data_IF_650954380889
#
_entry.id   IF_650954380889
#
_cell.length_a   1.000
_cell.length_b   1.000
_cell.length_c   1.000
_cell.angle_alpha   90.00
_cell.angle_beta   90.00
_cell.angle_gamma   90.00
#
_symmetry.space_group_name_H-M   'P 1'
#
loop_
_entity.id
_entity.type
_entity.pdbx_description
1 polymer ?
#
# COMPACT_ATOMS: atom_id res chain seq x y z
N UNK A 1 -0.04 27.35 -16.05
CA UNK A 1 0.85 26.26 -15.20
C UNK A 1 -0.38 25.85 -14.44
N UNK A 2 -0.56 24.63 -13.98
CA UNK A 2 -1.08 23.86 -12.92
C UNK A 2 -0.32 24.10 -11.73
N UNK A 3 0.00 24.74 -10.98
CA UNK A 3 0.82 25.02 -9.79
C UNK A 3 0.59 23.67 -8.79
N UNK A 4 1.44 22.36 -8.88
CA UNK A 4 1.04 21.45 -8.01
C UNK A 4 1.65 21.37 -6.63
N UNK A 5 0.29 21.51 -5.74
CA UNK A 5 0.36 21.26 -4.37
C UNK A 5 0.94 19.72 -3.92
N UNK A 6 1.88 20.21 -2.95
CA UNK A 6 1.91 19.04 -1.71
C UNK A 6 1.17 19.22 -0.69
N UNK A 7 -0.11 18.20 -0.05
CA UNK A 7 -0.19 18.46 0.97
C UNK A 7 1.00 18.28 2.39
N UNK A 8 1.59 19.16 2.47
CA UNK A 8 2.85 18.97 3.55
C UNK A 8 2.44 18.81 4.90
N UNK A 9 1.30 19.63 5.32
CA UNK A 9 0.73 19.74 6.62
C UNK A 9 0.10 18.14 6.72
N UNK A 10 -0.55 17.24 5.82
CA UNK A 10 -0.83 15.89 6.16
C UNK A 10 0.66 15.25 5.81
N UNK A 11 1.19 15.44 5.46
CA UNK A 11 2.81 14.46 4.85
C UNK A 11 3.57 14.51 6.77
N UNK A 12 3.39 16.03 7.10
CA UNK A 12 4.45 16.17 8.42
C UNK A 12 3.50 15.85 9.24
N UNK A 13 2.21 15.28 9.49
CA UNK A 13 1.26 15.18 10.17
C UNK A 13 1.66 13.27 10.06
N UNK A 14 2.23 12.49 9.07
CA UNK A 14 2.35 11.20 9.08
C UNK A 14 3.49 11.11 9.39
N UNK A 15 4.56 12.06 9.29
CA UNK A 15 5.96 11.21 9.57
C UNK A 15 5.99 11.90 10.98
N UNK A 16 5.38 12.95 12.02
CA UNK A 16 5.21 12.70 12.98
C UNK A 16 4.56 11.14 13.87
N UNK A 17 3.74 10.86 12.93
CA UNK A 17 3.33 10.11 13.32
C UNK A 17 3.93 8.41 13.27
N UNK A 18 5.22 8.48 12.32
CA UNK A 18 5.80 7.39 12.20
C UNK A 18 7.11 7.99 13.32
N UNK A 19 7.70 8.86 13.61
CA UNK A 19 8.33 9.16 14.31
C UNK A 19 7.99 8.82 15.77
N UNK A 20 7.10 9.46 16.11
CA UNK A 20 6.06 8.49 17.44
C UNK A 20 6.32 7.60 17.60
N UNK A 21 5.43 6.90 16.70
CA UNK A 21 5.74 5.06 16.86
C UNK A 21 6.86 4.38 17.32
N UNK A 22 8.46 4.85 16.66
CA UNK A 22 9.36 4.42 16.72
C UNK A 22 9.96 5.01 17.93
N UNK A 23 9.46 5.66 18.68
CA UNK A 23 9.72 6.27 19.99
C UNK A 23 9.96 4.91 21.16
N UNK A 24 9.08 3.88 21.27
CA UNK A 24 9.15 3.01 22.08
C UNK A 24 9.69 1.65 21.36
N UNK A 25 10.69 0.82 21.56
CA UNK A 25 10.82 -0.21 21.04
C UNK A 25 9.28 -1.50 20.70
N UNK A 26 9.58 -1.94 19.55
CA UNK A 26 8.47 -2.75 19.20
C UNK A 26 9.31 -3.26 18.11
N UNK A 27 8.12 -4.51 18.05
CA UNK A 27 8.41 -5.57 17.29
C UNK A 27 7.30 -5.48 16.01
N UNK A 28 7.74 -5.18 15.05
CA UNK A 28 7.29 -4.98 13.62
C UNK A 28 6.59 -6.11 12.92
N UNK A 29 5.63 -6.14 12.53
CA UNK A 29 5.34 -7.08 11.55
C UNK A 29 4.19 -6.27 10.64
N UNK A 30 4.19 -7.35 9.07
CA UNK A 30 3.01 -6.74 8.37
C UNK A 30 2.18 -8.06 7.98
N UNK A 31 0.81 -7.05 7.83
CA UNK A 31 -0.06 -7.89 7.38
C UNK A 31 0.14 -8.46 5.98
N UNK A 32 -0.30 -9.74 5.73
CA UNK A 32 -0.63 -10.30 4.16
C UNK A 32 -1.51 -11.40 3.83
N UNK A 33 -1.91 -11.23 2.82
CA UNK A 33 -2.96 -12.11 2.24
C UNK A 33 -3.08 -12.06 0.24
N UNK A 34 -1.61 -11.06 -0.08
CA UNK A 34 -1.66 -11.18 -1.49
C UNK A 34 -2.18 -12.29 -2.40
N UNK A 35 -3.70 -12.21 -2.88
CA UNK A 35 -3.83 -12.96 -4.38
C UNK A 35 -4.61 -14.04 -3.13
N UNK A 36 -5.07 -14.18 -1.31
CA UNK A 36 -5.46 -14.61 -0.41
C UNK A 36 -4.66 -16.11 -0.49
N UNK A 37 -3.20 -16.02 -0.91
CA UNK A 37 -2.39 -16.86 -0.20
C UNK A 37 -2.17 -17.39 0.43
N UNK A 38 -2.64 -16.77 1.84
CA UNK A 38 -3.31 -17.28 3.23
C UNK A 38 -4.41 -17.67 3.50
N UNK A 39 -5.32 -18.25 2.45
CA UNK A 39 -6.52 -18.06 1.82
C UNK A 39 -7.45 -17.31 2.36
N UNK A 40 -9.08 -17.30 1.87
CA UNK A 40 -9.68 -16.74 2.09
C UNK A 40 -10.25 -16.08 3.14
N UNK A 41 -10.31 -14.24 3.49
CA UNK A 41 -10.63 -14.13 5.33
C UNK A 41 -12.08 -14.42 5.13
N UNK A 42 -12.49 -15.03 6.21
CA UNK A 42 -13.55 -15.44 6.54
C UNK A 42 -14.66 -14.10 6.36
N UNK A 43 -16.10 -14.31 6.11
CA UNK A 43 -17.42 -12.75 6.22
C UNK A 43 -17.20 -12.06 8.05
N UNK A 44 -17.09 -11.14 8.08
CA UNK A 44 -16.94 -9.96 9.16
C UNK A 44 -18.40 -10.21 9.39
N UNK A 45 -18.78 -9.62 10.83
CA UNK A 45 -19.81 -10.11 11.22
C UNK A 45 -20.92 -9.13 10.56
N UNK A 46 -20.37 -8.20 10.71
CA UNK A 46 -21.48 -6.74 9.22
C UNK A 46 -20.44 -6.48 8.06
N UNK A 47 -21.19 -6.75 7.00
CA UNK A 47 -20.74 -6.65 5.40
C UNK A 47 -21.47 -5.75 4.91
N UNK A 48 -21.21 -5.37 3.47
CA UNK A 48 -22.02 -4.75 2.36
C UNK A 48 -21.43 -5.10 1.25
N UNK A 49 -22.17 -5.31 -0.09
CA UNK A 49 -21.37 -5.13 -1.47
C UNK A 49 -20.82 -3.56 -1.85
N UNK A 50 -19.77 -3.69 -2.05
CA UNK A 50 -19.55 -2.46 -2.84
C UNK A 50 -19.99 -2.15 -4.23
N UNK A 51 -19.25 -1.04 -4.87
CA UNK A 51 -19.84 -0.97 -5.97
C UNK A 51 -19.18 -2.01 -7.09
N UNK A 52 -18.15 -2.78 -7.01
CA UNK A 52 -17.39 -3.49 -7.96
C UNK A 52 -18.27 -4.80 -7.08
N UNK A 53 -19.61 -4.86 -6.33
CA UNK A 53 -20.12 -5.86 -6.12
C UNK A 53 -19.41 -7.19 -5.34
N UNK A 54 -18.52 -6.74 -4.65
CA UNK A 54 -17.29 -7.27 -3.53
C UNK A 54 -17.74 -7.21 -2.44
N UNK A 55 -17.75 -8.57 -1.65
CA UNK A 55 -17.64 -8.03 0.06
C UNK A 55 -17.05 -7.17 0.33
N UNK A 56 -17.02 -6.54 1.04
CA UNK A 56 -16.53 -5.21 2.11
C UNK A 56 -17.15 -5.29 3.66
N UNK A 57 -16.22 -4.59 4.37
CA UNK A 57 -16.84 -4.30 6.01
C UNK A 57 -17.38 -3.29 5.76
N UNK A 58 -18.01 -2.33 7.03
CA UNK A 58 -18.60 -1.54 7.25
C UNK A 58 -17.73 -0.10 6.90
N UNK A 59 -16.50 -0.24 6.95
CA UNK A 59 -15.35 0.58 6.41
C UNK A 59 -14.73 0.64 4.82
N UNK A 60 -15.34 -0.34 4.37
CA UNK A 60 -15.47 0.01 3.09
C UNK A 60 -13.75 -1.33 2.52
N UNK A 61 -13.46 -1.99 3.44
CA UNK A 61 -12.10 -2.65 3.21
C UNK A 61 -12.77 -4.03 2.50
N UNK A 62 -12.27 -4.37 1.41
CA UNK A 62 -12.64 -5.17 1.00
C UNK A 62 -11.93 -6.53 1.08
N UNK A 63 -12.86 -7.75 1.02
CA UNK A 63 -12.55 -9.19 1.35
C UNK A 63 -11.71 -9.89 0.85
N UNK A 64 -11.84 -10.06 -0.58
CA UNK A 64 -10.53 -9.69 -1.33
C UNK A 64 -8.87 -9.93 -0.62
N UNK A 65 -8.32 -10.47 -0.33
CA UNK A 65 -6.76 -10.25 -0.55
C UNK A 65 -6.60 -9.33 1.47
N UNK A 66 -7.87 -9.35 2.20
CA UNK A 66 -7.67 -8.64 2.97
C UNK A 66 -7.59 -10.08 4.33
N UNK A 67 -6.91 -9.56 5.64
CA UNK A 67 -6.72 -10.44 6.73
C UNK A 67 -8.16 -10.36 7.77
N UNK A 68 -8.51 -11.18 8.37
CA UNK A 68 -9.31 -10.75 9.58
C UNK A 68 -9.01 -10.38 10.89
N UNK A 69 -9.58 -9.30 10.83
CA UNK A 69 -9.85 -8.65 12.31
C UNK A 69 -10.37 -8.83 13.43
N UNK A 70 -10.30 -10.10 14.76
CA UNK A 70 -11.41 -10.19 14.95
C UNK A 70 -11.35 -9.50 16.66
N UNK A 71 -12.07 -9.40 17.32
CA UNK A 71 -12.10 -8.58 18.90
C UNK A 71 -11.23 -9.53 19.64
N UNK A 72 -10.45 -9.03 20.62
CA UNK A 72 -10.08 -9.63 21.59
C UNK A 72 -10.75 -10.42 22.87
N UNK A 73 -11.79 -10.56 22.83
CA UNK A 73 -12.79 -11.01 23.22
C UNK A 73 -14.04 -12.03 22.50
N UNK A 74 -13.79 -11.77 21.33
CA UNK A 74 -14.51 -12.90 20.25
C UNK A 74 -14.04 -13.13 19.02
N UNK A 75 -12.97 -14.46 19.13
CA UNK A 75 -12.47 -14.86 18.03
C UNK A 75 -13.35 -16.19 17.07
N UNK A 76 -14.79 -15.58 17.21
CA UNK A 76 -15.05 -16.67 16.42
C UNK A 76 -16.06 -16.06 15.04
N UNK A 77 -16.04 -14.68 15.31
CA UNK A 77 -16.51 -14.13 13.56
C UNK A 77 -15.37 -12.86 13.52
N UNK A 78 -14.88 -12.66 12.96
CA UNK A 78 -13.78 -11.40 12.84
C UNK A 78 -14.80 -10.07 12.47
N UNK A 79 -14.62 -9.10 13.12
CA UNK A 79 -15.41 -7.74 13.24
C UNK A 79 -15.17 -6.98 11.93
N UNK A 80 -13.94 -6.93 11.39
CA UNK A 80 -13.64 -5.86 10.64
C UNK A 80 -12.08 -6.95 9.40
N UNK A 81 -11.81 -6.01 8.59
CA UNK A 81 -10.86 -6.43 7.52
C UNK A 81 -9.21 -5.46 7.84
N UNK A 82 -8.22 -6.31 7.86
CA UNK A 82 -7.13 -4.84 7.55
C UNK A 82 -6.45 -5.40 6.46
N UNK A 83 -5.94 -3.95 5.84
CA UNK A 83 -5.40 -4.65 4.61
C UNK A 83 -3.82 -5.23 4.36
N UNK A 84 -3.66 -5.95 2.93
CA UNK A 84 -2.32 -6.84 2.84
C UNK A 84 -1.06 -5.65 2.91
N UNK A 85 -0.20 -5.65 3.42
CA UNK A 85 1.03 -4.53 3.42
C UNK A 85 0.67 -3.72 4.63
N UNK A 86 0.06 -3.63 5.41
CA UNK A 86 -0.38 -3.00 7.02
C UNK A 86 0.73 -2.97 7.31
N UNK A 87 1.29 -1.81 7.94
CA UNK A 87 2.52 -2.01 9.35
C UNK A 87 1.62 -1.83 10.46
N UNK A 88 2.20 -3.26 11.14
CA UNK A 88 1.62 -3.52 11.85
C UNK A 88 2.91 -3.49 13.43
N UNK A 89 2.06 -3.42 14.61
CA UNK A 89 2.77 -3.20 15.81
C UNK A 89 2.24 -4.70 16.41
N UNK A 90 3.73 -6.13 16.39
CA UNK A 90 2.69 -7.36 17.07
C UNK A 90 3.54 -6.97 18.81
N UNK A 91 2.01 -7.20 19.08
CA UNK A 91 2.03 -7.28 20.54
C UNK A 91 2.32 -8.38 21.38
N UNK A 92 2.02 -9.73 21.21
CA UNK A 92 1.55 -10.78 22.23
C UNK A 92 1.54 -12.31 20.92
N UNK A 93 2.32 -13.16 21.16
CA UNK A 93 1.76 -14.30 20.64
C UNK A 93 1.25 -15.43 21.29
N UNK A 94 -0.29 -15.31 20.74
CA UNK A 94 -0.74 -16.75 21.35
C UNK A 94 -0.81 -17.83 20.54
N UNK A 95 -1.26 -19.24 20.35
CA UNK A 95 -1.37 -20.42 19.88
C UNK A 95 -1.83 -20.71 18.63
N UNK A 96 -2.84 -19.90 18.13
CA UNK A 96 -3.69 -19.38 17.04
C UNK A 96 -3.46 -18.36 16.38
N UNK A 97 -3.53 -17.03 16.99
CA UNK A 97 -3.81 -15.78 16.89
C UNK A 97 -2.58 -14.95 17.45
N UNK A 98 -2.41 -13.86 16.87
CA UNK A 98 -1.31 -12.67 17.19
C UNK A 98 -2.28 -11.66 17.49
N UNK A 99 -1.60 -11.06 18.79
CA UNK A 99 -2.39 -10.05 19.60
C UNK A 99 -1.67 -8.70 18.60
N UNK A 100 -2.13 -8.10 18.26
CA UNK A 100 -1.79 -7.00 17.26
C UNK A 100 -2.40 -5.92 16.83
N UNK A 101 -1.92 -4.66 16.40
CA UNK A 101 -2.33 -3.21 16.27
C UNK A 101 -1.60 -3.08 14.88
N UNK A 102 -2.35 -2.69 13.74
CA UNK A 102 -2.47 -2.13 12.46
C UNK A 102 -2.41 -0.84 12.49
N UNK A 103 -1.47 -0.43 11.98
CA UNK A 103 -1.07 1.39 12.28
C UNK A 103 -1.96 2.18 11.67
N UNK A 104 -2.75 1.52 10.87
CA UNK A 104 -3.70 2.23 10.05
C UNK A 104 -5.14 2.69 10.45
N UNK A 105 -5.33 1.11 10.64
CA UNK A 105 -6.75 0.43 10.73
C UNK A 105 -7.04 0.42 12.93
N UNK A 106 -6.06 1.03 13.11
CA UNK A 106 -5.96 1.26 14.95
C UNK A 106 -6.49 0.21 15.47
N UNK A 107 -6.92 0.20 17.03
CA UNK A 107 -6.71 -0.91 18.31
C UNK A 107 -6.12 -1.93 17.92
N UNK A 108 -6.21 -2.64 18.88
CA UNK A 108 -5.99 -3.53 19.20
C UNK A 108 -6.84 -4.98 18.77
N UNK A 109 -5.91 -6.05 18.24
CA UNK A 109 -6.83 -7.04 17.01
C UNK A 109 -6.01 -8.46 17.50
N UNK A 110 -7.01 -9.87 17.55
CA UNK A 110 -6.72 -11.30 17.79
C UNK A 110 -6.27 -11.21 15.91
N UNK A 111 -5.55 -11.62 15.32
CA UNK A 111 -5.07 -12.21 13.76
C UNK A 111 -4.48 -13.29 14.14
N UNK A 112 -5.31 -14.02 13.38
CA UNK A 112 -4.35 -15.52 12.59
C UNK A 112 -3.42 -15.70 12.23
N UNK A 113 -2.55 -16.41 12.93
CA UNK A 113 -1.06 -16.31 12.75
C UNK A 113 -0.85 -15.87 11.34
N UNK A 114 -1.09 -17.16 10.32
CA UNK A 114 -0.58 -17.21 8.63
C UNK A 114 -1.32 -15.89 8.28
N UNK A 115 -1.60 -14.90 8.50
CA UNK A 115 -1.62 -13.73 7.77
C UNK A 115 -0.55 -12.34 8.17
N UNK A 116 -0.02 -12.73 9.32
CA UNK A 116 1.25 -12.35 10.04
C UNK A 116 2.41 -12.24 9.57
N UNK A 117 3.32 -11.07 9.28
CA UNK A 117 4.46 -11.70 8.67
C UNK A 117 5.63 -10.64 9.50
N UNK A 118 6.22 -11.34 10.66
CA UNK A 118 7.17 -10.93 11.57
C UNK A 118 8.08 -10.32 10.74
N UNK A 119 8.60 -9.29 11.16
CA UNK A 119 9.97 -8.70 10.10
C UNK A 119 11.36 -8.04 11.58
N UNK A 120 10.35 -7.86 12.54
CA UNK A 120 11.47 -7.98 13.81
C UNK A 120 11.11 -6.53 14.37
N UNK A 121 12.06 -6.61 15.36
CA UNK A 121 12.31 -5.67 16.36
C UNK A 121 13.49 -4.36 16.43
N UNK A 122 14.58 -4.45 15.30
CA UNK A 122 15.56 -3.51 14.93
C UNK A 122 15.40 -2.80 14.21
N UNK A 123 13.52 -2.82 13.48
CA UNK A 123 13.57 -2.35 11.64
C UNK A 123 13.21 -0.55 12.38
N UNK A 124 14.19 -0.04 11.50
CA UNK A 124 13.89 1.39 11.88
C UNK A 124 13.06 2.05 10.35
N UNK A 125 12.48 2.59 10.63
CA UNK A 125 11.66 3.06 9.00
C UNK A 125 12.44 4.53 8.66
N UNK A 126 13.73 4.93 8.02
CA UNK A 126 14.39 6.17 7.62
C UNK A 126 13.62 6.63 6.78
N UNK A 127 12.97 5.81 5.36
CA UNK A 127 12.47 6.12 4.16
C UNK A 127 10.81 6.18 4.20
N UNK A 128 10.40 7.37 3.98
CA UNK A 128 9.10 7.27 3.09
C UNK A 128 8.61 7.91 1.63
N UNK A 129 7.71 6.94 1.23
CA UNK A 129 6.87 7.63 -0.12
C UNK A 129 6.01 8.07 0.52
N UNK A 130 4.97 9.25 -0.48
CA UNK A 130 3.65 9.58 0.23
C UNK A 130 2.90 9.85 -1.29
N UNK A 131 1.91 9.02 -1.20
CA UNK A 131 0.99 9.02 -2.80
C UNK A 131 0.18 10.38 -2.08
N UNK A 132 -0.41 10.97 -3.25
CA UNK A 132 -1.29 12.18 -2.64
C UNK A 132 -2.53 11.63 -3.93
N UNK A 133 -3.26 11.18 -3.48
CA UNK A 133 -4.68 10.81 -4.60
C UNK A 133 -5.40 12.03 -5.09
N UNK A 134 -5.04 13.08 -4.11
CA UNK A 134 -6.17 14.17 -4.57
C UNK A 134 -5.37 15.30 -5.68
N UNK A 135 -4.28 15.43 -5.03
CA UNK A 135 -3.21 16.09 -6.31
C UNK A 135 -2.48 15.31 -7.44
N UNK A 136 -2.53 14.04 -7.58
CA UNK A 136 -2.29 13.02 -8.46
C UNK A 136 -0.55 13.35 -8.06
N UNK A 137 0.21 13.49 -7.12
CA UNK A 137 1.61 13.54 -7.07
C UNK A 137 2.22 12.25 -6.07
N UNK A 138 3.57 12.32 -5.93
CA UNK A 138 4.04 11.49 -5.25
C UNK A 138 5.12 12.84 -4.47
N UNK A 139 5.62 12.00 -3.26
CA UNK A 139 6.99 12.46 -2.52
C UNK A 139 7.60 11.54 -2.18
N UNK A 140 9.30 11.32 -2.25
CA UNK A 140 10.10 10.52 -1.39
C UNK A 140 10.63 11.10 0.34
N UNK A 141 10.44 10.67 0.92
CA UNK A 141 11.47 11.70 2.37
C UNK A 141 12.18 10.47 2.63
N UNK A 142 13.51 10.61 3.56
CA UNK A 142 14.09 9.95 3.78
C UNK A 142 14.66 11.06 5.22
N UNK A 143 14.80 10.03 6.54
CA UNK A 143 15.16 10.70 7.92
C UNK A 143 17.01 11.15 8.09
N UNK A 144 16.59 12.29 8.13
CA UNK A 144 18.26 12.78 8.63
C UNK A 144 18.90 12.61 9.74
N UNK A 145 17.85 12.51 10.71
CA UNK A 145 17.66 12.98 12.09
C UNK A 145 16.61 12.35 12.97
N UNK A 146 17.21 12.67 14.38
CA UNK A 146 15.64 12.39 15.10
C UNK A 146 14.30 13.56 14.66
N UNK A 147 13.36 13.42 13.68
CA UNK A 147 12.61 14.30 13.80
C UNK A 147 12.71 15.34 12.67
N UNK A 148 13.95 14.95 11.91
CA UNK A 148 14.16 15.57 10.94
C UNK A 148 14.39 14.68 9.39
N UNK A 149 13.09 15.03 8.50
CA UNK A 149 13.50 14.60 7.05
C UNK A 149 13.78 15.23 6.08
N UNK A 150 14.13 15.07 5.03
CA UNK A 150 14.77 15.31 3.58
C UNK A 150 13.80 15.29 2.65
N UNK A 151 13.26 15.62 1.90
CA UNK A 151 13.16 15.37 0.59
C UNK A 151 14.10 14.60 -0.63
N UNK A 152 13.94 13.83 -0.97
CA UNK A 152 14.45 13.10 -2.08
C UNK A 152 14.33 13.33 -3.37
N UNK A 153 12.93 13.19 -3.27
CA UNK A 153 11.80 13.73 -4.57
C UNK A 153 10.56 13.98 -4.63
N UNK A 154 9.95 14.90 -5.45
CA UNK A 154 9.02 15.44 -5.91
C UNK A 154 8.21 14.93 -7.15
N UNK A 155 7.09 14.57 -7.52
CA UNK A 155 6.82 14.49 -8.85
C UNK A 155 5.52 13.91 -8.96
N UNK A 156 5.14 14.10 -10.46
CA UNK A 156 3.72 14.14 -10.61
C UNK A 156 3.04 12.46 -11.06
N UNK A 157 2.48 11.55 -10.06
CA UNK A 157 2.19 9.99 -10.21
C UNK A 157 0.80 10.30 -10.72
N UNK A 158 -0.09 9.15 -11.01
CA UNK A 158 -0.91 8.79 -11.52
C UNK A 158 -1.64 7.76 -10.70
N UNK A 159 -2.71 8.01 -10.11
CA UNK A 159 -3.26 6.89 -8.88
C UNK A 159 -4.57 6.13 -9.76
N UNK A 160 -5.00 5.14 -8.71
CA UNK A 160 -6.02 4.44 -9.40
C UNK A 160 -7.27 4.91 -9.22
N UNK A 161 -8.13 4.87 -10.79
CA UNK A 161 -9.27 5.38 -10.97
C UNK A 161 -10.95 4.32 -9.87
N UNK A 162 -11.66 5.54 -10.07
CA UNK A 162 -13.04 4.68 -9.80
C UNK A 162 -13.63 4.39 -11.22
N UNK A 163 -13.64 2.66 -11.55
CA UNK A 163 -14.28 2.23 -13.25
C UNK A 163 -14.33 0.71 -12.38
N UNK A 164 -15.42 0.57 -12.16
CA UNK A 164 -15.76 -0.62 -12.24
C UNK A 164 -16.16 -1.40 -13.24
N UNK A 165 -15.81 -2.79 -13.64
CA UNK A 165 -15.26 -4.19 -13.09
C UNK A 165 -13.92 -3.69 -12.64
N UNK A 166 -13.15 -3.24 -13.59
CA UNK A 166 -11.61 -3.73 -13.67
C UNK A 166 -11.04 -2.49 -13.25
N UNK A 167 -11.42 -1.22 -13.05
CA UNK A 167 -10.29 -0.30 -12.01
C UNK A 167 -10.72 0.05 -10.83
N UNK A 168 -9.95 -0.04 -9.92
CA UNK A 168 -9.88 0.74 -8.49
C UNK A 168 -8.87 1.81 -8.31
N UNK A 169 -9.68 2.77 -7.08
CA UNK A 169 -9.17 3.91 -6.67
C UNK A 169 -7.73 3.08 -6.15
N UNK A 170 -6.49 3.40 -5.78
CA UNK A 170 -5.42 3.36 -4.73
C UNK A 170 -5.92 3.01 -3.25
N UNK A 171 -5.52 2.22 -2.35
CA UNK A 171 -5.94 2.18 -1.61
C UNK A 171 -5.68 3.14 -0.43
N UNK A 172 -6.06 3.75 0.37
CA UNK A 172 -5.48 4.44 1.37
C UNK A 172 -4.80 3.57 2.53
N UNK A 173 -4.01 4.07 3.28
CA UNK A 173 -3.55 3.87 4.11
C UNK A 173 -1.78 3.81 4.61
N UNK A 174 -1.47 3.30 5.82
CA UNK A 174 0.49 2.97 6.10
C UNK A 174 0.81 1.77 5.72
N UNK A 175 1.45 1.61 4.60
CA UNK A 175 1.82 0.37 3.83
C UNK A 175 3.16 -0.19 3.87
N UNK A 176 4.10 -0.81 4.36
CA UNK A 176 5.48 -1.33 4.25
C UNK A 176 5.42 -1.77 2.63
N UNK A 177 6.53 -1.51 2.13
CA UNK A 177 7.07 -1.75 0.89
C UNK A 177 7.32 -3.61 0.49
N UNK A 178 6.58 -4.07 -0.58
CA UNK A 178 6.90 -5.75 0.10
C UNK A 178 7.68 -6.51 -0.74
N UNK A 179 7.70 -5.96 -2.19
CA UNK A 179 8.23 -6.45 -3.46
C UNK A 179 8.79 -5.79 -4.00
N UNK A 180 9.40 -6.01 -5.33
CA UNK A 180 10.23 -5.46 -6.11
C UNK A 180 10.35 -6.47 -7.28
N UNK A 181 9.94 -5.97 -8.60
CA UNK A 181 10.00 -6.74 -9.62
C UNK A 181 10.54 -5.77 -11.04
N UNK A 182 11.53 -5.59 -11.59
CA UNK A 182 12.39 -4.95 -12.70
C UNK A 182 11.32 -4.50 -13.61
N UNK A 183 10.12 -5.59 -13.81
CA UNK A 183 8.97 -5.79 -15.00
C UNK A 183 7.53 -6.36 -13.76
N UNK A 184 6.98 -5.70 -14.14
CA UNK A 184 5.75 -6.41 -13.74
C UNK A 184 5.01 -6.57 -14.64
N UNK A 185 4.40 -7.54 -15.35
CA UNK A 185 3.18 -8.45 -16.51
C UNK A 185 1.92 -8.01 -15.95
N UNK A 186 0.99 -7.44 -16.53
CA UNK A 186 -0.15 -7.27 -16.71
C UNK A 186 -1.22 -7.38 -17.66
N UNK A 187 -2.60 -8.26 -17.94
CA UNK A 187 -3.00 -8.63 -18.51
C UNK A 187 -3.84 -7.46 -19.09
N UNK A 188 -4.47 -8.12 -19.68
CA UNK A 188 -5.59 -6.86 -20.77
C UNK A 188 -7.03 -6.99 -19.81
N UNK A 189 -7.70 -6.09 -19.51
CA UNK A 189 -8.95 -6.19 -19.17
C UNK A 189 -9.98 -7.37 -19.71
N UNK A 190 -10.28 -8.10 -18.82
CA UNK A 190 -11.32 -9.29 -18.75
C UNK A 190 -10.81 -10.21 -19.90
N UNK A 191 -9.52 -10.43 -19.92
CA UNK A 191 -8.80 -11.25 -20.75
C UNK A 191 -7.55 -11.99 -20.19
N UNK A 192 -7.20 -13.25 -20.59
CA UNK A 192 -5.96 -13.94 -20.37
C UNK A 192 -5.01 -13.19 -20.60
N UNK A 193 -4.63 -12.49 -22.23
CA UNK A 193 -3.94 -12.01 -22.99
C UNK A 193 -3.10 -11.20 -21.82
N UNK A 194 -1.62 -11.13 -21.92
CA UNK A 194 -0.63 -9.98 -21.68
C UNK A 194 -1.27 -9.21 -22.64
N UNK A 195 -1.09 -7.29 -21.49
CA UNK A 195 -1.43 -6.14 -22.41
C UNK A 195 -0.09 -5.51 -22.15
N UNK A 196 1.19 -6.08 -22.02
CA UNK A 196 2.01 -5.28 -21.35
C UNK A 196 2.96 -5.73 -19.87
N UNK A 197 3.54 -4.64 -20.27
CA UNK A 197 4.89 -4.88 -18.29
C UNK A 197 4.27 -3.36 -17.86
N UNK A 198 4.40 -2.95 -16.71
CA UNK A 198 5.15 -2.18 -16.22
C UNK A 198 6.56 -1.94 -15.39
N UNK A 199 7.22 -0.88 -15.98
CA UNK A 199 8.81 -1.43 -14.78
C UNK A 199 9.15 -0.54 -14.16
N UNK A 200 10.46 -1.22 -13.13
CA UNK A 200 10.30 -0.86 -11.53
C UNK A 200 9.50 -0.40 -10.71
N UNK A 201 8.78 -2.06 -10.53
CA UNK A 201 7.66 -2.17 -9.87
C UNK A 201 7.84 -2.47 -8.26
N UNK A 202 6.96 -1.73 -7.35
CA UNK A 202 7.89 -1.60 -6.08
C UNK A 202 6.08 -2.12 -5.28
N UNK A 203 6.09 -2.88 -4.90
CA UNK A 203 4.45 -3.56 -4.48
C UNK A 203 4.16 -3.64 -3.27
N UNK A 204 3.28 -2.55 -2.33
CA UNK A 204 2.88 -2.18 -1.03
C UNK A 204 1.78 -2.85 -0.40
N UNK A 205 0.65 -2.85 -1.30
CA UNK A 205 -0.68 -3.73 -1.13
C UNK A 205 -1.28 -4.58 -2.06
N UNK A 206 -1.97 -5.26 -1.71
CA UNK A 206 -2.69 -6.02 -2.76
C UNK A 206 -2.24 -6.04 -3.94
N UNK A 207 -3.07 -5.47 -5.15
CA UNK A 207 -1.99 -5.39 -6.73
C UNK A 207 -1.51 -4.25 -6.98
N UNK A 208 -1.10 -3.43 -5.81
CA UNK A 208 -0.98 -1.92 -5.86
C UNK A 208 0.79 -1.85 -5.75
N UNK A 209 1.47 -1.46 -6.82
CA UNK A 209 2.55 -1.19 -7.42
C UNK A 209 2.45 0.30 -7.40
N UNK A 210 3.96 0.84 -7.42
CA UNK A 210 4.91 1.99 -7.82
C UNK A 210 5.43 1.86 -8.96
N UNK A 211 5.24 2.04 -10.17
CA UNK A 211 5.66 1.76 -10.96
C UNK A 211 6.21 2.90 -12.24
N UNK A 212 6.51 2.80 -13.48
CA UNK A 212 7.36 3.54 -14.25
C UNK A 212 5.62 3.53 -15.16
N UNK A 213 5.90 4.18 -16.23
CA UNK A 213 4.94 4.13 -17.25
C UNK A 213 4.52 3.17 -18.11
N UNK A 214 3.70 2.30 -18.05
CA UNK A 214 3.15 0.89 -18.47
C UNK A 214 3.58 0.71 -20.05
N UNK A 215 4.33 -0.49 -20.74
CA UNK A 215 4.99 -0.42 -21.77
C UNK A 215 3.78 -1.55 -22.68
N UNK A 216 2.49 -0.79 -22.91
CA UNK A 216 1.56 -1.64 -23.81
C UNK A 216 2.12 -2.58 -25.08
N UNK A 217 1.78 -3.62 -24.89
CA UNK A 217 2.23 -4.79 -26.18
C UNK A 217 1.06 -4.25 -27.28
N UNK A 218 2.04 -4.77 -28.79
CA UNK A 218 3.13 -5.25 -28.91
C UNK A 218 4.77 -4.31 -28.71
N UNK A 219 4.21 -3.32 -28.07
CA UNK A 219 5.33 -2.15 -27.47
C UNK A 219 6.72 -2.87 -26.88
N UNK A 220 7.82 -2.91 -26.71
CA UNK A 220 9.00 -3.39 -26.27
C UNK A 220 9.84 -2.28 -25.69
N UNK A 221 9.90 -0.82 -25.89
CA UNK A 221 10.70 0.22 -25.59
C UNK A 221 10.05 1.03 -24.63
N UNK A 222 10.88 0.74 -23.21
CA UNK A 222 10.49 1.95 -22.05
C UNK A 222 10.34 3.34 -22.70
N UNK A 223 8.74 3.91 -22.00
CA UNK A 223 8.48 5.25 -22.01
C UNK A 223 8.97 5.99 -21.06
N UNK A 224 9.65 7.13 -20.99
CA UNK A 224 9.70 7.64 -19.76
C UNK A 224 9.01 8.35 -19.18
N UNK A 225 7.28 9.43 -19.79
CA UNK A 225 6.73 10.03 -19.33
C UNK A 225 5.78 10.13 -20.76
N UNK A 226 4.50 9.71 -19.73
CA UNK A 226 3.22 10.20 -20.30
C UNK A 226 2.32 11.22 -19.84
N UNK A 227 1.80 11.78 -20.46
CA UNK A 227 1.23 13.90 -20.14
C UNK A 227 -0.01 12.91 -19.67
N UNK A 228 -0.32 12.06 -19.01
CA UNK A 228 -1.32 12.24 -18.38
C UNK A 228 -0.75 11.74 -16.23
N UNK A 229 0.60 11.91 -15.99
CA UNK A 229 1.29 12.17 -14.99
C UNK A 229 0.62 13.36 -14.18
N UNK A 230 0.20 13.04 -13.47
CA UNK A 230 -0.04 14.41 -12.51
C UNK A 230 -1.40 15.29 -12.75
N UNK A 231 -2.19 13.99 -13.58
CA UNK A 231 -3.69 15.15 -13.84
C UNK A 231 -4.92 14.30 -13.29
N UNK A 232 -5.39 13.17 -13.70
CA UNK A 232 -6.53 12.50 -13.32
C UNK A 232 -6.09 10.94 -12.87
N UNK A 233 -6.83 10.54 -11.79
CA UNK A 233 -6.58 8.96 -12.01
C UNK A 233 -6.47 8.25 -12.95
N UNK A 234 -6.19 7.25 -13.31
CA UNK A 234 -6.11 6.79 -14.87
C UNK A 234 -5.97 5.04 -14.80
N UNK A 235 -5.07 4.71 -13.44
CA UNK A 235 -4.46 3.31 -13.36
C UNK A 235 -5.53 2.33 -12.81
N UNK A 236 -5.44 0.89 -12.69
CA UNK A 236 -6.42 0.09 -11.83
C UNK A 236 -5.62 -0.09 -10.16
N UNK A 237 -5.72 0.51 -10.16
CA UNK A 237 -5.19 0.68 -8.41
C UNK A 237 -3.37 0.99 -8.06
N UNK A 238 -2.86 1.25 -9.09
CA UNK A 238 -1.01 1.09 -8.96
C UNK A 238 -1.59 2.94 -9.13
N UNK A 239 0.08 3.09 -8.57
CA UNK A 239 0.59 4.73 -9.22
C UNK A 239 1.61 4.61 -10.05
N UNK A 240 1.41 4.85 -11.22
CA UNK A 240 2.00 5.34 -12.27
C UNK A 240 3.02 6.60 -12.00
N UNK A 241 4.33 6.93 -12.70
CA UNK A 241 5.43 7.62 -12.40
C UNK A 241 6.20 7.99 -13.59
N UNK A 242 6.95 8.33 -14.03
CA UNK A 242 7.93 8.87 -15.03
C UNK A 242 8.92 7.41 -14.43
N UNK A 243 9.23 6.97 -15.42
CA UNK A 243 9.90 5.65 -15.53
C UNK A 243 11.70 5.84 -15.08
N UNK A 244 12.06 7.00 -14.85
CA UNK A 244 12.96 7.27 -14.49
C UNK A 244 12.88 7.56 -12.61
N UNK A 245 11.74 7.77 -12.24
CA UNK A 245 11.30 8.57 -10.74
C UNK A 245 11.59 6.56 -10.39
N UNK A 246 10.50 6.07 -10.92
CA UNK A 246 9.98 4.92 -10.42
C UNK A 246 11.35 4.04 -9.99
N UNK A 247 12.03 4.01 -11.46
CA UNK A 247 13.45 3.25 -11.08
C UNK A 247 14.44 4.01 -9.88
N UNK A 248 14.34 5.09 -9.32
CA UNK A 248 14.87 5.83 -8.18
C UNK A 248 14.31 5.49 -7.14
N UNK A 249 12.95 5.45 -7.05
CA UNK A 249 11.77 5.12 -6.09
C UNK A 249 12.68 3.09 -5.84
N UNK A 250 12.44 2.68 -6.87
CA UNK A 250 12.62 0.48 -7.10
C UNK A 250 14.33 0.40 -6.26
N UNK A 251 15.41 1.31 -6.55
CA UNK A 251 16.56 1.31 -6.35
C UNK A 251 17.07 1.75 -5.08
N UNK A 252 16.48 3.14 -4.97
CA UNK A 252 16.67 3.83 -3.16
C UNK A 252 15.74 3.05 -1.97
N UNK A 253 14.37 2.43 -2.29
CA UNK A 253 13.69 2.41 -1.13
C UNK A 253 14.18 0.77 -0.97
N UNK A 254 14.13 -0.13 0.25
CA UNK A 254 14.74 -1.07 0.62
C UNK A 254 12.71 -1.62 0.90
N UNK A 255 13.03 -3.24 0.33
CA UNK A 255 11.72 -3.90 0.67
C UNK A 255 11.98 -4.40 2.68
N UNK A 256 10.71 -4.23 3.32
CA UNK A 256 10.38 -4.40 4.88
C UNK A 256 10.68 -3.35 5.14
N UNK A 257 11.29 -2.31 4.78
CA UNK A 257 12.28 -0.89 5.43
C UNK A 257 11.75 0.61 5.02
N UNK A 258 10.62 0.59 3.89
CA UNK A 258 10.16 1.70 3.68
C UNK A 258 8.68 1.72 3.71
N UNK A 259 8.38 2.94 4.13
CA UNK A 259 6.88 2.73 4.53
C UNK A 259 6.27 3.88 3.31
N UNK A 260 4.83 3.44 2.73
CA UNK A 260 4.39 3.97 1.76
C UNK A 260 2.96 4.79 2.75
N UNK A 261 2.81 5.52 2.45
CA UNK A 261 1.65 6.73 2.54
C UNK A 261 0.89 6.83 1.46
N UNK A 262 -0.62 6.36 1.78
CA UNK A 262 -1.32 6.84 0.26
C UNK A 262 -2.69 7.93 0.70
N UNK A 263 -2.48 8.81 0.91
CA UNK A 263 -3.31 10.22 1.18
C UNK A 263 -4.29 10.51 0.24
N UNK A 264 -5.23 11.03 0.72
CA UNK A 264 -6.63 11.53 0.15
C UNK A 264 -6.50 12.93 -0.27
#
# INVERSE_FOLDING_TARGET
DTTRQFQWDKIKERLALLENIQLQPSTWAILQNYKNRNGEAPLVRSFKRNAYGRVADTLGIERYQSVPLYLLTDTLVPERYGQDGELTRFIEDGEKFIKAEPMFTGDEWMIPKKYVKVIGDTIVFNKAVFVDRHNQNIASLERSGKGQWVVRSMNPSTTGRHLPPYAQETPLGMFVLQEKKVKMVFLKDGSKETGGYAPYASRFTDGAYIHGVPVNAPRKTQIEYSPSLGTTPRSHMCVRNATSHAKFIYDWAPVNGTIIFVLE
#
